data_IF_357737487854
#
_entry.id   IF_357737487854
#
_cell.length_a   1.000
_cell.length_b   1.000
_cell.length_c   1.000
_cell.angle_alpha   90.00
_cell.angle_beta   90.00
_cell.angle_gamma   90.00
#
_symmetry.space_group_name_H-M   'P 1'
#
loop_
_entity.id
_entity.type
_entity.pdbx_description
1 polymer ?
#
# COMPACT_ATOMS: atom_id res chain seq x y z
N UNK A 1 17.85 3.06 16.13
CA UNK A 1 16.33 2.77 15.48
C UNK A 1 15.33 3.28 16.71
N UNK A 2 14.79 4.38 15.84
CA UNK A 2 13.45 5.07 16.12
C UNK A 2 12.22 4.21 15.39
N UNK A 3 11.19 4.12 15.95
CA UNK A 3 9.87 3.41 15.78
C UNK A 3 9.08 4.71 15.41
N UNK A 4 9.26 5.83 14.73
CA UNK A 4 8.08 7.02 14.50
C UNK A 4 8.36 7.29 13.31
N UNK A 5 7.16 7.73 12.69
CA UNK A 5 7.42 8.38 11.29
C UNK A 5 7.31 10.03 11.19
N UNK A 6 7.36 10.50 10.17
CA UNK A 6 8.14 11.92 9.93
C UNK A 6 6.01 12.80 10.42
N UNK A 7 6.15 13.58 11.56
CA UNK A 7 5.06 14.12 11.77
C UNK A 7 4.85 16.08 10.69
N UNK A 8 4.62 15.96 9.73
CA UNK A 8 4.70 16.74 8.76
C UNK A 8 3.28 17.35 9.33
N UNK A 9 3.36 18.79 8.80
CA UNK A 9 2.14 19.90 9.27
C UNK A 9 1.40 19.87 7.52
N UNK A 10 0.01 19.67 7.90
CA UNK A 10 -0.53 19.78 5.98
C UNK A 10 -0.13 20.95 5.08
N UNK A 11 0.75 22.20 5.50
CA UNK A 11 0.89 23.22 4.93
C UNK A 11 2.52 23.01 4.79
N UNK A 12 3.55 22.21 5.28
CA UNK A 12 4.49 21.70 4.66
C UNK A 12 4.95 21.33 3.33
N UNK A 13 5.64 22.08 2.99
CA UNK A 13 5.95 21.44 1.76
C UNK A 13 6.78 20.16 0.88
N UNK A 14 7.16 19.51 2.20
CA UNK A 14 8.02 18.55 2.34
C UNK A 14 6.77 17.10 2.48
N UNK A 15 5.70 17.34 3.15
CA UNK A 15 5.10 16.55 2.52
C UNK A 15 4.50 16.27 1.29
N UNK A 16 4.22 16.99 0.78
CA UNK A 16 3.79 17.08 -0.61
C UNK A 16 4.71 16.50 -1.47
N UNK A 17 6.38 16.62 -1.83
CA UNK A 17 7.24 15.69 -2.20
C UNK A 17 7.11 14.54 -1.74
N UNK A 18 7.16 14.15 -0.46
CA UNK A 18 7.04 13.02 -0.48
C UNK A 18 5.81 11.98 -0.63
N UNK A 19 4.74 12.80 -0.71
CA UNK A 19 3.63 11.85 -0.97
C UNK A 19 3.65 11.66 -2.64
N UNK A 20 4.37 12.43 -3.38
CA UNK A 20 5.13 12.42 -4.81
C UNK A 20 5.53 11.16 -4.97
N UNK A 21 6.55 11.25 -4.50
CA UNK A 21 7.90 9.93 -4.42
C UNK A 21 7.20 8.41 -4.19
N UNK A 22 6.40 8.62 -2.86
CA UNK A 22 5.89 7.16 -2.67
C UNK A 22 4.92 6.85 -3.39
N UNK A 23 3.99 7.91 -4.23
CA UNK A 23 3.17 7.34 -5.43
C UNK A 23 3.97 7.06 -6.52
N UNK A 24 4.76 7.89 -6.90
CA UNK A 24 6.02 7.57 -8.09
C UNK A 24 6.74 6.18 -7.81
N UNK A 25 7.25 5.47 -6.58
CA UNK A 25 7.73 4.58 -6.16
C UNK A 25 6.54 3.08 -6.25
N UNK A 26 5.54 3.57 -6.03
CA UNK A 26 4.33 2.49 -6.12
C UNK A 26 4.07 2.19 -7.23
N UNK A 27 3.77 3.43 -8.46
CA UNK A 27 3.57 2.87 -9.75
C UNK A 27 4.56 2.43 -10.45
N UNK A 28 5.65 2.46 -10.05
CA UNK A 28 7.53 1.99 -10.49
C UNK A 28 6.98 0.01 -10.12
N UNK A 29 6.77 0.14 -8.97
CA UNK A 29 6.47 -1.36 -8.38
C UNK A 29 4.88 -2.21 -8.89
N UNK A 30 4.30 -1.21 -8.74
CA UNK A 30 2.47 -1.55 -9.86
C UNK A 30 2.49 -1.33 -11.08
N UNK A 31 3.15 -1.54 -11.96
CA UNK A 31 2.76 -1.44 -13.33
C UNK A 31 1.44 -1.07 -14.09
N UNK A 32 0.13 -1.79 -13.33
CA UNK A 32 -0.78 -2.23 -13.90
C UNK A 32 -1.69 -1.37 -13.18
N UNK A 33 -1.40 -0.43 -11.97
CA UNK A 33 -2.04 0.26 -11.15
C UNK A 33 -1.93 1.20 -11.72
N UNK A 34 -3.00 2.17 -11.77
CA UNK A 34 -3.51 3.56 -12.01
C UNK A 34 -3.23 4.33 -10.99
N UNK A 35 -3.12 5.92 -10.95
CA UNK A 35 -2.93 7.09 -9.83
C UNK A 35 -4.31 6.72 -8.98
N UNK A 36 -5.31 6.68 -10.15
CA UNK A 36 -6.56 6.79 -9.49
C UNK A 36 -7.22 5.97 -8.80
N UNK A 37 -6.60 5.06 -8.60
CA UNK A 37 -6.55 3.63 -7.75
C UNK A 37 -6.13 3.54 -7.12
N UNK A 38 -4.76 4.19 -6.18
CA UNK A 38 -4.32 4.59 -4.94
C UNK A 38 -4.84 4.72 -4.11
N UNK A 39 -5.69 3.89 -3.06
CA UNK A 39 -6.30 4.42 -2.03
C UNK A 39 -5.42 5.33 -1.14
N UNK A 40 -6.08 6.39 -0.37
CA UNK A 40 -5.38 7.31 0.31
C UNK A 40 -4.35 6.94 1.69
N UNK A 41 -4.67 5.63 2.40
CA UNK A 41 -4.22 5.08 3.47
C UNK A 41 -2.22 4.70 3.11
N UNK A 42 -2.06 4.58 1.47
CA UNK A 42 -0.79 4.26 0.83
C UNK A 42 -0.42 5.76 1.38
N UNK A 43 -0.68 6.89 0.94
CA UNK A 43 0.25 8.33 1.19
C UNK A 43 0.24 8.94 2.65
N UNK A 44 -0.92 8.28 3.76
CA UNK A 44 -0.72 8.49 4.78
C UNK A 44 0.06 7.34 6.01
N UNK A 45 1.31 8.53 6.35
CA UNK A 45 2.06 7.29 7.18
C UNK A 45 1.11 7.59 8.62
N UNK A 46 1.06 6.06 9.47
CA UNK A 46 1.15 5.86 10.54
C UNK A 46 2.10 6.65 11.58
N UNK A 47 1.56 6.93 12.53
CA UNK A 47 2.45 7.73 13.55
C UNK A 47 3.27 7.03 14.41
N UNK A 48 2.91 5.64 14.54
CA UNK A 48 4.33 4.75 14.77
C UNK A 48 5.33 4.18 14.19
N UNK A 49 4.96 4.23 12.63
CA UNK A 49 6.10 3.91 11.54
C UNK A 49 5.76 2.08 11.69
N UNK A 50 5.15 1.86 12.36
CA UNK A 50 5.34 0.14 12.34
C UNK A 50 3.73 -0.38 12.11
N UNK A 51 2.48 0.17 11.61
CA UNK A 51 1.78 -0.63 11.86
C UNK A 51 1.44 -1.27 10.38
N UNK A 52 0.98 -2.72 10.58
CA UNK A 52 1.27 -4.00 9.98
C UNK A 52 -0.26 -3.75 9.13
N UNK A 53 -1.34 -2.59 9.62
CA UNK A 53 -2.90 -2.58 9.36
C UNK A 53 -2.23 -2.23 7.39
N UNK A 54 -3.48 -2.48 6.72
CA UNK A 54 -3.34 -1.70 5.08
C UNK A 54 -4.91 -2.32 4.91
N UNK A 55 -5.48 -1.35 4.11
CA UNK A 55 -6.41 -1.51 3.40
C UNK A 55 -6.92 -2.66 2.71
N UNK A 56 -8.39 -3.43 2.54
CA UNK A 56 -8.51 -4.76 1.65
C UNK A 56 -8.40 -3.82 0.38
N UNK A 57 -8.36 -2.62 0.05
CA UNK A 57 -8.48 -1.89 -1.37
C UNK A 57 -7.01 -1.90 -1.81
N UNK A 58 -5.67 -1.07 -0.24
CA UNK A 58 -4.58 -1.46 -1.26
C UNK A 58 -4.35 -2.68 -0.89
N UNK A 59 -4.56 -3.69 -0.80
CA UNK A 59 -3.99 -5.15 -0.91
C UNK A 59 -4.47 -5.83 -2.11
N UNK A 60 -5.51 -5.44 -2.52
CA UNK A 60 -6.40 -6.11 -4.12
C UNK A 60 -5.20 -4.88 -4.95
N UNK A 61 -4.98 -3.84 -5.50
CA UNK A 61 -4.48 -3.13 -6.22
C UNK A 61 -2.69 -3.49 -6.60
N UNK A 62 -2.04 -4.64 -5.57
CA UNK A 62 -1.00 -5.09 -5.44
C UNK A 62 -0.83 -6.43 -6.20
N UNK A 63 -2.03 -7.10 -6.08
CA UNK A 63 -2.04 -9.12 -6.54
C UNK A 63 -1.47 -8.95 -8.02
N UNK A 64 -1.93 -8.12 -9.18
CA UNK A 64 -1.35 -8.56 -9.89
C UNK A 64 0.49 -8.28 -10.21
N UNK A 65 0.82 -7.58 -9.45
CA UNK A 65 2.11 -7.35 -9.29
C UNK A 65 3.44 -8.22 -8.95
N UNK A 66 2.27 -8.96 -7.39
CA UNK A 66 2.73 -9.93 -6.91
C UNK A 66 2.48 -11.24 -8.02
N UNK A 67 1.81 -11.43 -8.62
CA UNK A 67 1.72 -12.73 -9.11
C UNK A 67 3.10 -12.59 -10.29
N UNK A 68 2.98 -11.83 -10.83
CA UNK A 68 4.46 -11.22 -11.60
C UNK A 68 5.65 -12.32 -10.87
N UNK A 69 5.78 -11.21 -9.56
CA UNK A 69 7.08 -11.25 -9.10
C UNK A 69 7.03 -12.78 -8.31
N UNK A 70 5.99 -13.30 -7.91
CA UNK A 70 6.18 -14.39 -7.00
C UNK A 70 5.79 -15.65 -8.01
N UNK A 71 4.87 -15.85 -9.20
CA UNK A 71 5.09 -16.81 -10.39
C UNK A 71 3.25 -17.48 -9.20
N UNK A 72 2.75 -17.02 -8.56
CA UNK A 72 1.95 -17.27 -7.63
C UNK A 72 -0.02 -17.32 -8.49
N UNK A 73 -0.84 -17.99 -8.14
CA UNK A 73 -2.19 -17.63 -8.56
C UNK A 73 -2.57 -16.72 -8.22
N UNK A 74 -3.60 -15.71 -8.76
CA UNK A 74 -4.14 -14.74 -8.10
C UNK A 74 -5.39 -14.91 -7.07
N UNK A 75 -5.60 -15.81 -7.00
CA UNK A 75 -6.32 -17.27 -6.23
C UNK A 75 -5.44 -17.85 -4.90
N UNK A 76 -4.50 -18.03 -5.18
CA UNK A 76 -3.48 -18.12 -3.78
C UNK A 76 -2.99 -17.30 -3.40
N UNK A 77 -2.60 -16.14 -4.01
CA UNK A 77 -2.80 -14.88 -3.12
C UNK A 77 -3.30 -14.28 -2.59
N UNK A 78 -4.76 -14.30 -2.96
CA UNK A 78 -5.98 -13.87 -2.04
C UNK A 78 -6.05 -15.07 -0.68
N UNK A 79 -5.95 -16.14 -1.02
CA UNK A 79 -5.98 -17.27 0.16
C UNK A 79 -5.06 -16.29 0.83
N UNK A 80 -4.22 -16.35 0.68
CA UNK A 80 -2.92 -16.19 2.45
C UNK A 80 -3.36 -14.50 2.72
N UNK A 81 -3.82 -13.61 1.58
CA UNK A 81 -4.24 -12.27 2.25
C UNK A 81 -5.29 -12.47 2.87
N UNK A 82 -6.44 -13.61 2.77
CA UNK A 82 -7.54 -13.99 3.58
C UNK A 82 -7.10 -14.24 5.25
N UNK A 83 -6.13 -15.22 4.61
CA UNK A 83 -5.86 -16.05 5.70
C UNK A 83 -5.08 -15.22 6.89
N UNK A 84 -4.36 -14.17 6.26
CA UNK A 84 -3.51 -13.04 7.28
C UNK A 84 -4.80 -12.18 7.54
N UNK A 85 -5.96 -11.70 7.40
CA UNK A 85 -6.50 -10.97 7.91
C UNK A 85 -7.59 -9.64 7.08
N UNK A 86 -6.09 -9.45 6.10
CA UNK A 86 -5.63 -8.00 5.35
C UNK A 86 -7.04 -7.97 4.13
N UNK A 87 -7.95 -8.98 4.10
CA UNK A 87 -9.09 -8.78 3.00
C UNK A 87 -9.97 -9.50 4.01
N UNK A 88 -11.25 -9.04 4.20
CA UNK A 88 -12.93 -9.86 4.43
C UNK A 88 -13.42 -10.74 3.63
N UNK A 89 -13.90 -12.00 3.90
CA UNK A 89 -14.87 -12.75 3.05
C UNK A 89 -16.12 -11.99 2.83
N UNK A 90 -16.76 -10.48 3.20
CA UNK A 90 -17.90 -10.38 2.37
C UNK A 90 -17.55 -9.27 1.75
N UNK A 91 -16.35 -8.51 0.82
CA UNK A 91 -15.68 -7.79 0.30
C UNK A 91 -15.90 -8.32 -1.20
#
# INVERSE_FOLDING_TARGET
MGSGSKNYAATNPDLMKRVEEDITSFLAANSSAKKENIPTDLLTASGSGLDPHISPEFTRVQIPALVDATGLSEDTLNEIVKELGLISSED
#
